data_IF_441716076964
#
_entry.id   IF_441716076964
#
_cell.length_a   1.000
_cell.length_b   1.000
_cell.length_c   1.000
_cell.angle_alpha   90.00
_cell.angle_beta   90.00
_cell.angle_gamma   90.00
#
_symmetry.space_group_name_H-M   'P 1'
#
loop_
_entity.id
_entity.type
_entity.pdbx_description
1 polymer ?
#
# COMPACT_ATOMS: atom_id res chain seq x y z
N UNK A 1 -15.08 -1.87 24.00
CA UNK A 1 -15.63 -2.78 22.91
C UNK A 1 -15.81 -2.44 21.81
N UNK A 2 -14.97 -1.86 20.89
CA UNK A 2 -15.36 -1.62 19.80
C UNK A 2 -16.18 -2.47 18.40
N UNK A 3 -17.54 -1.53 18.48
CA UNK A 3 -18.44 -1.92 17.55
C UNK A 3 -17.40 -2.54 16.40
N UNK A 4 -17.38 -3.45 16.03
CA UNK A 4 -17.08 -3.59 14.36
C UNK A 4 -18.52 -3.62 13.48
N UNK A 5 -18.26 -2.59 12.97
CA UNK A 5 -19.52 -1.76 11.99
C UNK A 5 -18.77 -2.50 10.66
N UNK A 6 -19.57 -3.22 10.17
CA UNK A 6 -19.75 -4.28 9.08
C UNK A 6 -20.09 -3.09 7.82
N UNK A 7 -18.93 -3.04 6.59
CA UNK A 7 -19.62 -1.57 5.72
C UNK A 7 -20.55 -2.30 4.85
N UNK A 8 -21.49 -1.60 4.23
CA UNK A 8 -22.40 -2.17 3.69
C UNK A 8 -21.89 -1.62 2.10
N UNK A 9 -21.96 -3.21 1.57
CA UNK A 9 -21.76 -3.81 -0.12
C UNK A 9 -22.88 -3.02 -0.69
N UNK A 10 -22.99 -1.34 -0.95
CA UNK A 10 -23.79 -0.74 -1.79
C UNK A 10 -23.88 -1.46 -3.36
N UNK A 11 -22.63 -2.17 -4.27
CA UNK A 11 -22.15 -2.69 -5.45
C UNK A 11 -22.20 -3.91 -5.15
N UNK A 12 -23.26 -5.11 -4.85
CA UNK A 12 -22.61 -6.55 -4.67
C UNK A 12 -22.21 -7.13 -6.24
N UNK A 13 -22.50 -6.45 -7.13
CA UNK A 13 -22.40 -7.18 -8.61
C UNK A 13 -20.60 -6.44 -8.78
N UNK A 14 -20.20 -5.75 -8.41
CA UNK A 14 -18.77 -5.19 -9.00
C UNK A 14 -17.98 -5.78 -7.50
N UNK A 15 -17.20 -6.51 -8.15
CA UNK A 15 -16.36 -7.51 -7.27
C UNK A 15 -14.93 -6.47 -6.92
N UNK A 16 -14.84 -6.42 -5.51
CA UNK A 16 -13.28 -5.78 -5.21
C UNK A 16 -12.79 -6.36 -4.01
N UNK A 17 -11.42 -6.29 -3.94
CA UNK A 17 -11.16 -6.70 -2.57
C UNK A 17 -10.04 -5.70 -2.38
N UNK A 18 -9.61 -5.09 -0.82
CA UNK A 18 -9.00 -4.30 -0.21
C UNK A 18 -8.50 -4.69 0.81
N UNK A 19 -7.11 -4.41 0.74
CA UNK A 19 -6.24 -4.73 2.21
C UNK A 19 -5.52 -3.19 2.36
N UNK A 20 -5.83 -2.96 3.78
CA UNK A 20 -4.71 -2.24 4.35
C UNK A 20 -3.86 -2.84 5.07
N UNK A 21 -2.27 -2.22 5.00
CA UNK A 21 -1.65 -2.94 5.55
C UNK A 21 -0.42 -1.69 6.24
N UNK A 22 -0.32 -1.78 7.62
CA UNK A 22 0.63 -0.78 8.14
C UNK A 22 1.80 -1.51 8.96
N UNK A 23 2.49 -0.19 9.09
CA UNK A 23 4.16 -0.98 9.55
C UNK A 23 4.88 -0.13 9.74
N UNK A 24 6.40 -0.19 10.74
CA UNK A 24 8.01 0.43 10.57
C UNK A 24 8.41 -0.05 10.03
N UNK A 25 9.09 0.26 9.34
CA UNK A 25 10.47 -0.19 8.46
C UNK A 25 11.54 0.21 8.74
N UNK A 26 12.44 -0.61 8.24
CA UNK A 26 13.78 -0.33 8.66
C UNK A 26 15.15 -0.46 7.93
N UNK A 27 14.74 -0.29 6.31
CA UNK A 27 15.42 0.18 5.20
C UNK A 27 15.14 2.08 5.08
N UNK A 28 16.17 2.52 4.34
CA UNK A 28 16.22 3.81 3.53
C UNK A 28 15.26 4.00 2.26
N UNK A 29 14.14 4.56 1.97
CA UNK A 29 13.24 4.88 1.30
C UNK A 29 13.17 5.83 0.53
N UNK A 30 13.34 5.44 -0.68
CA UNK A 30 13.58 6.61 -1.85
C UNK A 30 12.40 6.60 -2.96
N UNK A 31 12.23 7.36 -4.04
CA UNK A 31 11.41 7.03 -5.35
C UNK A 31 11.53 5.57 -6.06
N UNK A 32 12.99 5.59 -5.52
CA UNK A 32 13.59 4.33 -6.27
C UNK A 32 13.12 3.21 -5.96
N UNK A 33 13.21 2.77 -4.33
CA UNK A 33 13.06 1.90 -3.70
C UNK A 33 11.02 1.81 -3.59
N UNK A 34 10.62 2.88 -4.12
CA UNK A 34 9.33 2.55 -3.97
C UNK A 34 8.84 1.83 -5.44
N UNK A 35 9.32 2.49 -6.30
CA UNK A 35 9.16 1.81 -7.83
C UNK A 35 9.49 -0.09 -7.59
N UNK A 36 10.18 0.20 -7.18
CA UNK A 36 11.02 -1.87 -7.09
C UNK A 36 9.65 -1.90 -5.89
N UNK A 37 9.64 -1.28 -4.78
CA UNK A 37 7.88 -2.21 -4.31
C UNK A 37 7.03 -2.44 -4.78
N UNK A 38 6.57 -1.59 -5.61
CA UNK A 38 5.36 -1.56 -6.62
C UNK A 38 5.74 -2.66 -7.74
N UNK A 39 6.49 -2.69 -8.41
CA UNK A 39 7.16 -3.74 -9.42
C UNK A 39 7.33 -5.29 -8.23
N UNK A 40 7.65 -5.37 -7.04
CA UNK A 40 7.72 -6.45 -6.93
C UNK A 40 6.05 -7.05 -5.98
N UNK A 41 5.40 -6.14 -5.24
CA UNK A 41 4.08 -7.04 -4.76
C UNK A 41 3.14 -6.95 -6.26
N UNK A 42 3.50 -6.39 -7.32
CA UNK A 42 2.51 -6.22 -8.61
C UNK A 42 2.61 -7.67 -9.25
N UNK A 43 3.99 -8.05 -9.18
CA UNK A 43 4.31 -9.25 -9.61
C UNK A 43 3.94 -10.58 -8.61
N UNK A 44 3.90 -10.50 -7.28
CA UNK A 44 3.67 -11.30 -6.50
C UNK A 44 2.04 -11.07 -6.56
N UNK A 45 1.52 -10.59 -6.86
CA UNK A 45 0.13 -10.70 -6.71
C UNK A 45 -0.49 -10.97 -7.83
N UNK A 46 0.09 -11.07 -9.33
CA UNK A 46 0.28 -11.25 -10.82
C UNK A 46 -0.68 -10.12 -10.78
N UNK A 47 -0.85 -9.41 -10.83
CA UNK A 47 -1.29 -7.97 -11.05
C UNK A 47 -0.80 -6.97 -12.14
N UNK A 48 -1.72 -6.49 -13.45
CA UNK A 48 -0.78 -5.72 -14.24
C UNK A 48 -1.11 -4.19 -14.01
N UNK A 49 -0.21 -3.57 -14.22
CA UNK A 49 0.12 -2.15 -13.76
C UNK A 49 -0.04 -1.53 -15.67
N UNK A 50 -0.82 -0.92 -15.59
CA UNK A 50 -1.06 0.09 -17.63
C UNK A 50 -0.76 1.66 -17.30
N UNK A 51 0.12 2.14 -16.35
CA UNK A 51 0.82 3.10 -16.38
C UNK A 51 1.81 3.37 -15.36
N UNK A 52 2.82 4.16 -15.58
CA UNK A 52 4.17 4.69 -14.55
C UNK A 52 3.43 4.99 -13.18
N UNK A 53 4.26 4.57 -12.14
CA UNK A 53 3.94 4.89 -10.81
C UNK A 53 4.37 6.31 -10.42
N UNK A 54 3.05 7.17 -10.21
CA UNK A 54 3.37 8.28 -9.52
C UNK A 54 3.37 8.48 -7.91
N UNK A 55 4.87 9.51 -7.78
CA UNK A 55 5.41 9.53 -6.44
C UNK A 55 5.61 11.26 -6.47
N UNK A 56 5.23 11.50 -5.16
CA UNK A 56 5.26 12.96 -4.66
C UNK A 56 6.39 12.63 -3.11
N UNK A 57 6.60 13.75 -3.49
CA UNK A 57 7.22 14.17 -1.77
C UNK A 57 7.03 15.73 -1.52
N UNK A 58 6.26 16.12 -0.27
CA UNK A 58 6.23 17.83 0.20
C UNK A 58 7.55 18.22 -0.25
N UNK A 59 8.38 17.55 -0.08
CA UNK A 59 10.04 18.12 0.07
C UNK A 59 10.32 19.79 1.29
N UNK A 60 9.56 19.00 2.25
CA UNK A 60 9.85 20.61 3.20
C UNK A 60 8.21 21.34 3.16
N UNK A 61 7.61 21.24 2.54
CA UNK A 61 6.65 21.83 2.39
C UNK A 61 5.31 21.25 3.44
N UNK A 62 5.14 21.33 4.33
CA UNK A 62 4.28 20.36 5.59
C UNK A 62 4.56 20.67 6.99
N UNK A 63 4.22 19.34 8.01
CA UNK A 63 5.01 19.18 8.91
C UNK A 63 5.83 18.13 8.57
N UNK A 64 7.25 18.40 9.53
CA UNK A 64 8.25 17.76 9.90
C UNK A 64 7.71 15.94 10.30
N UNK A 65 6.36 16.19 10.68
CA UNK A 65 6.35 14.60 11.07
C UNK A 65 5.92 13.89 9.79
N UNK A 66 5.10 14.70 8.89
CA UNK A 66 4.70 14.63 7.51
C UNK A 66 5.52 13.96 6.64
N UNK A 67 6.99 13.96 6.57
CA UNK A 67 7.20 14.17 5.33
C UNK A 67 7.80 13.02 5.15
N UNK A 68 8.24 12.55 3.78
CA UNK A 68 8.17 11.24 3.40
C UNK A 68 7.32 10.96 1.45
N UNK A 69 6.64 9.79 1.45
CA UNK A 69 6.28 9.68 0.20
C UNK A 69 4.54 9.69 -0.09
N UNK A 70 3.79 10.59 -0.70
CA UNK A 70 2.61 9.86 -1.17
C UNK A 70 2.46 9.57 -2.67
N UNK A 71 2.72 7.73 -3.15
CA UNK A 71 2.75 7.23 -3.88
C UNK A 71 1.14 6.43 -4.47
N UNK A 72 1.15 5.95 -5.71
CA UNK A 72 0.47 5.30 -6.67
C UNK A 72 0.60 4.62 -7.72
N UNK A 73 0.57 3.15 -7.92
CA UNK A 73 0.85 2.45 -9.29
C UNK A 73 -0.85 2.16 -9.61
N UNK A 74 -1.28 2.25 -10.87
CA UNK A 74 -2.44 2.57 -11.59
C UNK A 74 -2.51 0.73 -11.92
N UNK A 75 -3.53 0.08 -11.74
CA UNK A 75 -3.73 -1.01 -11.96
C UNK A 75 -5.25 -1.02 -12.89
N UNK A 76 -5.11 -2.17 -14.11
CA UNK A 76 -6.41 -1.87 -15.03
C UNK A 76 -7.86 -1.97 -13.93
N UNK A 77 -8.35 -1.08 -13.90
CA UNK A 77 -9.58 -0.09 -13.24
C UNK A 77 -9.42 0.13 -11.35
N UNK A 78 -7.93 0.10 -11.44
CA UNK A 78 -7.89 -0.16 -9.55
C UNK A 78 -6.30 0.51 -9.36
N UNK A 79 -6.15 0.15 -8.22
CA UNK A 79 -4.52 0.77 -7.79
C UNK A 79 -4.41 0.67 -6.76
N UNK A 80 -3.10 0.48 -6.31
CA UNK A 80 -2.03 0.27 -4.90
C UNK A 80 -1.65 1.84 -4.36
N UNK A 81 -1.86 2.44 -3.55
CA UNK A 81 -1.69 3.74 -2.70
C UNK A 81 -0.81 3.10 -2.20
N UNK A 82 0.68 3.60 -1.81
CA UNK A 82 1.55 3.59 -0.40
C UNK A 82 1.98 5.11 0.29
N UNK A 83 1.65 5.40 1.07
CA UNK A 83 1.92 6.46 2.17
C UNK A 83 3.27 6.08 3.09
N UNK A 84 4.20 6.66 2.79
CA UNK A 84 5.39 6.71 3.84
C UNK A 84 6.05 7.95 4.27
N UNK A 85 6.19 8.14 5.86
CA UNK A 85 5.99 8.82 6.65
C UNK A 85 7.88 8.49 6.98
N UNK A 86 8.67 9.48 6.34
CA UNK A 86 9.89 9.24 6.39
C UNK A 86 10.67 8.92 7.58
N UNK A 87 10.22 10.22 8.63
CA UNK A 87 10.98 10.71 10.10
C UNK A 87 10.41 9.43 11.19
N UNK A 88 9.13 9.08 11.05
CA UNK A 88 8.68 7.87 11.32
C UNK A 88 9.10 6.64 11.82
N UNK A 89 9.85 6.20 10.06
CA UNK A 89 9.95 5.11 9.36
C UNK A 89 8.71 4.32 9.16
N UNK A 90 7.32 4.59 8.93
CA UNK A 90 6.11 4.35 8.80
C UNK A 90 5.51 4.32 7.55
N UNK A 91 5.03 2.83 7.12
CA UNK A 91 4.21 3.20 5.93
C UNK A 91 2.71 2.49 5.77
N UNK A 92 1.79 2.98 5.41
CA UNK A 92 0.65 2.71 4.82
C UNK A 92 0.44 1.94 3.85
N UNK A 93 -0.13 0.92 3.27
CA UNK A 93 -0.21 0.92 2.26
C UNK A 93 -1.89 0.51 1.64
N UNK A 94 -2.62 0.87 0.76
CA UNK A 94 -3.82 0.35 0.42
C UNK A 94 -3.83 -0.72 -0.69
N UNK A 95 -3.86 -1.24 -0.80
CA UNK A 95 -4.38 -2.53 -2.04
C UNK A 95 -5.41 -2.74 -2.20
N UNK A 96 -6.17 -2.02 -3.56
CA UNK A 96 -7.58 -2.05 -4.32
C UNK A 96 -6.96 -2.73 -5.12
N UNK A 97 -8.26 -3.96 -5.88
CA UNK A 97 -8.25 -4.67 -7.13
C UNK A 97 -9.41 -4.78 -7.68
N UNK A 98 -9.43 -5.28 -8.61
CA UNK A 98 -10.99 -5.54 -9.37
C UNK A 98 -10.91 -7.07 -9.30
N UNK A 99 -9.66 -7.52 -9.14
CA UNK A 99 -9.39 -9.07 -9.10
C UNK A 99 -8.77 -9.68 -7.80
N UNK A 100 -9.29 -11.13 -7.23
CA UNK A 100 -8.69 -11.38 -6.31
C UNK A 100 -7.26 -11.41 -6.16
N UNK A 101 -7.01 -11.68 -5.04
CA UNK A 101 -5.44 -11.69 -4.66
C UNK A 101 -4.86 -12.57 -2.91
N UNK A 102 -4.21 -12.96 -3.05
CA UNK A 102 -3.98 -13.39 -1.62
C UNK A 102 -3.44 -12.29 -0.49
N UNK A 103 -3.73 -12.04 0.40
CA UNK A 103 -3.90 -11.40 1.37
C UNK A 103 -2.33 -11.00 1.97
N UNK A 104 -1.94 -12.85 1.97
CA UNK A 104 -0.92 -13.52 3.12
C UNK A 104 -0.06 -12.96 2.16
N UNK A 105 0.40 -13.45 0.95
CA UNK A 105 1.33 -13.14 -0.10
C UNK A 105 1.55 -11.68 0.23
N UNK A 106 0.71 -10.49 0.42
CA UNK A 106 0.75 -9.28 0.44
C UNK A 106 1.59 -8.62 1.44
N UNK A 107 1.14 -8.98 2.55
CA UNK A 107 1.33 -8.88 3.92
C UNK A 107 2.89 -9.47 3.87
N UNK A 108 3.14 -10.22 3.34
CA UNK A 108 4.15 -11.17 3.30
C UNK A 108 5.50 -10.25 2.61
N UNK A 109 5.09 -10.12 1.50
CA UNK A 109 5.87 -9.39 0.34
C UNK A 109 6.35 -7.72 1.20
N UNK A 110 5.05 -6.92 1.88
CA UNK A 110 5.52 -5.71 2.30
C UNK A 110 6.63 -5.88 3.37
N UNK A 111 6.33 -6.87 3.81
CA UNK A 111 7.02 -7.09 5.45
C UNK A 111 8.35 -7.26 4.87
N UNK A 112 8.62 -8.22 4.37
CA UNK A 112 10.19 -8.30 3.87
C UNK A 112 11.19 -7.86 2.88
N UNK A 113 9.80 -6.88 2.00
CA UNK A 113 10.50 -6.00 1.24
C UNK A 113 10.62 -4.63 2.46
N UNK A 114 10.16 -4.35 2.94
CA UNK A 114 10.52 -3.12 4.25
C UNK A 114 11.23 -3.00 5.16
N UNK A 115 11.73 -4.37 5.38
CA UNK A 115 12.48 -5.46 6.41
C UNK A 115 11.42 -4.52 8.28
N UNK A 116 10.05 -5.19 7.92
CA UNK A 116 9.23 -5.41 8.84
C UNK A 116 9.32 -6.03 9.82
N UNK A 117 9.59 -5.26 11.08
CA UNK A 117 8.76 -6.72 12.57
C UNK A 117 7.34 -7.33 12.58
N UNK A 118 6.63 -6.14 12.62
CA UNK A 118 5.49 -5.81 13.19
C UNK A 118 4.18 -5.08 11.89
N UNK A 119 3.49 -6.03 11.39
CA UNK A 119 2.68 -5.85 10.13
C UNK A 119 1.38 -5.77 10.86
N UNK A 120 0.58 -4.55 11.10
CA UNK A 120 -0.97 -4.46 10.96
C UNK A 120 -1.63 -4.58 10.02
N UNK A 121 -2.77 -5.32 9.31
CA UNK A 121 -3.85 -4.96 8.37
C UNK A 121 -4.83 -5.47 8.82
N UNK A 122 -6.00 -4.72 7.63
CA UNK A 122 -7.16 -5.35 7.56
C UNK A 122 -7.85 -4.95 6.39
N UNK A 123 -8.69 -6.76 5.86
CA UNK A 123 -8.96 -7.00 4.73
C UNK A 123 -11.00 -6.05 5.14
N UNK A 124 -11.34 -5.38 3.95
CA UNK A 124 -12.68 -4.39 3.84
C UNK A 124 -14.03 -5.35 3.06
#
# INVERSE_FOLDING_TARGET
>A
MAESKFMKNLAPHIFRQRLLIEGFYKISVDEKVINEYFQEITKALQLRIYGEPIIFSPIGSGKQENQGYDAFVPLIDSGISLYIWSNARFLSAVIYTCKGFDEKTAIEVTKNFFEIDEVESQSF
#
